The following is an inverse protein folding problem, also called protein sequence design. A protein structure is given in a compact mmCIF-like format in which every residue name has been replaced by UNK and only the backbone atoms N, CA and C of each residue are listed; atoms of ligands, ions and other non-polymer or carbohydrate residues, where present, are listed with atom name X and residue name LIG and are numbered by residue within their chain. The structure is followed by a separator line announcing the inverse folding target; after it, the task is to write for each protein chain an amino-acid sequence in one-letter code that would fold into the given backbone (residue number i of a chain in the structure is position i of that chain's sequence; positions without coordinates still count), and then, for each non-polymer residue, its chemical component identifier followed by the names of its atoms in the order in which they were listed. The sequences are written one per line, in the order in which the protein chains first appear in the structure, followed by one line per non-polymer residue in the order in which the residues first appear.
data_IF_277818414395
#
_entry.id   IF_277818414395
#
_cell.length_a   1.000
_cell.length_b   1.000
_cell.length_c   1.000
_cell.angle_alpha   90.00
_cell.angle_beta   90.00
_cell.angle_gamma   90.00
#
_symmetry.space_group_name_H-M   'P 1'
#
loop_
_entity.id
_entity.type
_entity.pdbx_description
1 polymer ?
#
# COMPACT_ATOMS: atom_id res chain seq x y z
N UNK A 1 -0.70 -8.66 23.03
CA UNK A 1 -1.28 -8.22 24.49
C UNK A 1 -1.77 -7.03 24.72
N UNK A 2 -1.03 -5.50 24.14
CA UNK A 2 -1.84 -4.53 24.56
C UNK A 2 -2.78 -4.36 23.14
N UNK A 3 -2.53 -4.79 21.78
CA UNK A 3 -3.48 -4.87 20.31
C UNK A 3 -4.77 -5.45 21.31
N UNK A 4 -4.40 -6.55 21.91
CA UNK A 4 -5.80 -7.34 22.25
C UNK A 4 -6.28 -6.56 23.20
N UNK A 5 -5.94 -6.36 24.58
CA UNK A 5 -6.57 -5.32 25.73
C UNK A 5 -7.21 -3.83 24.56
N UNK A 6 -6.80 -3.34 23.62
CA UNK A 6 -7.49 -2.33 22.85
C UNK A 6 -8.32 -2.75 22.17
N UNK A 7 -8.64 -3.91 21.80
CA UNK A 7 -9.62 -4.49 20.89
C UNK A 7 -11.03 -3.91 21.68
N UNK A 8 -11.70 -3.16 19.99
CA UNK A 8 -12.93 -2.59 20.51
C UNK A 8 -14.28 -3.53 19.57
N UNK A 9 -15.28 -4.42 20.14
CA UNK A 9 -16.08 -5.46 19.57
C UNK A 9 -16.49 -4.08 18.93
N UNK A 10 -16.95 -4.40 17.50
CA UNK A 10 -17.42 -4.25 16.72
C UNK A 10 -19.00 -4.78 16.34
N UNK A 11 -20.53 -4.01 16.05
CA UNK A 11 -21.48 -4.94 15.93
C UNK A 11 -21.82 -4.98 14.65
N UNK A 12 -21.75 -6.10 13.58
CA UNK A 12 -22.54 -6.38 12.61
C UNK A 12 -23.85 -6.61 12.85
N UNK A 13 -24.78 -6.78 11.87
CA UNK A 13 -26.06 -7.57 11.30
C UNK A 13 -25.80 -8.59 10.10
N UNK A 14 -25.15 -9.35 10.61
CA UNK A 14 -24.97 -10.49 9.72
C UNK A 14 -26.05 -11.37 9.18
N UNK A 15 -27.25 -11.06 9.82
CA UNK A 15 -28.28 -12.06 9.23
C UNK A 15 -29.53 -11.30 8.92
N UNK A 16 -29.22 -9.94 8.78
CA UNK A 16 -29.77 -9.12 8.42
C UNK A 16 -31.55 -8.73 8.65
N UNK A 17 -31.50 -9.09 10.24
CA UNK A 17 -32.99 -8.68 11.07
C UNK A 17 -33.02 -7.25 11.28
N UNK A 18 -31.68 -6.56 11.61
CA UNK A 18 -32.10 -5.37 12.64
C UNK A 18 -31.85 -5.57 13.60
N UNK A 19 -31.67 -6.71 14.34
CA UNK A 19 -31.23 -6.96 16.10
C UNK A 19 -29.11 -7.19 15.69
N UNK A 20 -28.80 -6.76 17.01
CA UNK A 20 -27.72 -7.22 17.23
C UNK A 20 -27.30 -8.20 18.02
N UNK A 21 -27.35 -9.20 18.12
CA UNK A 21 -27.22 -10.25 19.01
C UNK A 21 -25.56 -10.64 19.41
N UNK A 22 -25.09 -11.23 20.51
CA UNK A 22 -23.58 -11.79 20.24
C UNK A 22 -23.38 -12.49 19.74
N UNK A 23 -23.48 -13.32 18.99
CA UNK A 23 -22.88 -13.58 17.92
C UNK A 23 -22.74 -13.35 16.62
N UNK A 24 -23.10 -11.45 16.73
CA UNK A 24 -22.51 -10.94 15.68
C UNK A 24 -21.50 -9.62 16.37
N UNK A 25 -20.70 -10.73 17.19
CA UNK A 25 -19.54 -9.26 17.35
C UNK A 25 -18.84 -9.34 16.71
N UNK A 26 -17.97 -8.66 16.08
CA UNK A 26 -17.05 -8.98 15.48
C UNK A 26 -15.54 -8.28 16.07
N UNK A 27 -14.13 -8.79 16.09
CA UNK A 27 -13.52 -8.24 16.80
C UNK A 27 -12.47 -7.74 15.63
N UNK A 28 -11.95 -6.39 16.06
CA UNK A 28 -10.98 -6.20 14.87
C UNK A 28 -9.63 -6.65 14.65
N UNK A 29 -9.24 -7.38 13.59
CA UNK A 29 -8.00 -8.11 13.44
C UNK A 29 -6.84 -6.94 13.05
N UNK A 30 -5.84 -7.43 13.45
CA UNK A 30 -4.49 -6.80 12.99
C UNK A 30 -3.32 -7.69 12.64
N UNK A 31 -2.34 -7.24 11.67
CA UNK A 31 -1.19 -7.72 11.27
C UNK A 31 0.06 -7.25 11.39
N UNK A 32 1.32 -7.73 11.65
CA UNK A 32 2.46 -6.89 11.73
C UNK A 32 3.53 -7.86 10.89
N UNK A 33 4.21 -6.95 10.35
CA UNK A 33 5.65 -7.73 9.08
C UNK A 33 6.74 -6.76 9.86
N UNK A 34 7.60 -7.17 9.96
CA UNK A 34 8.88 -6.44 9.68
C UNK A 34 10.15 -6.91 8.95
N UNK A 35 10.55 -6.23 8.11
CA UNK A 35 11.52 -7.05 7.01
C UNK A 35 12.81 -6.05 7.08
N UNK A 36 13.95 -6.80 6.60
CA UNK A 36 15.27 -5.81 6.25
C UNK A 36 15.38 -5.77 5.24
N UNK A 37 16.11 -4.63 4.65
CA UNK A 37 16.79 -4.27 3.49
C UNK A 37 17.49 -5.08 2.24
N UNK A 38 17.12 -6.44 2.61
CA UNK A 38 17.05 -7.87 2.15
C UNK A 38 16.31 -8.22 2.06
N UNK A 39 15.32 -8.29 1.99
CA UNK A 39 13.60 -8.91 2.18
C UNK A 39 13.26 -9.82 2.48
N UNK A 40 14.46 -10.13 4.05
CA UNK A 40 14.59 -11.28 5.22
C UNK A 40 13.27 -10.91 5.87
N UNK A 41 12.30 -11.80 6.12
CA UNK A 41 10.81 -11.49 7.28
C UNK A 41 11.90 -11.85 8.32
N UNK A 42 12.17 -10.71 9.35
CA UNK A 42 12.44 -10.59 10.94
C UNK A 42 11.29 -10.71 11.73
N UNK A 43 10.24 -10.68 11.48
CA UNK A 43 8.90 -10.99 12.58
C UNK A 43 7.79 -10.67 11.67
N UNK A 44 6.94 -11.63 11.79
CA UNK A 44 5.72 -11.40 11.68
C UNK A 44 4.34 -11.89 12.97
N UNK A 45 3.56 -11.45 12.50
CA UNK A 45 2.64 -11.17 13.32
C UNK A 45 1.00 -11.69 12.78
N UNK A 46 0.65 -12.57 12.14
CA UNK A 46 -0.81 -13.06 11.11
C UNK A 46 -2.11 -12.55 11.63
N UNK A 47 -2.59 -12.51 13.32
CA UNK A 47 -3.45 -12.11 13.76
C UNK A 47 -3.30 -11.49 15.22
N UNK A 48 -4.33 -11.46 15.60
CA UNK A 48 -4.52 -10.60 16.81
C UNK A 48 -5.01 -11.78 17.87
N UNK A 49 -4.67 -12.30 18.93
CA UNK A 49 -5.04 -13.26 20.15
C UNK A 49 -3.98 -14.55 19.50
N UNK A 50 -4.50 -15.60 20.81
CA UNK A 50 -3.67 -16.74 20.68
C UNK A 50 -3.81 -17.71 19.48
N UNK A 51 -2.92 -18.46 18.58
CA UNK A 51 -2.68 -19.36 17.76
C UNK A 51 -3.30 -20.72 18.00
N UNK A 52 -4.59 -20.89 17.70
CA UNK A 52 -4.91 -22.35 18.47
C UNK A 52 -5.01 -23.69 17.65
N UNK A 53 -4.64 -23.24 16.63
CA UNK A 53 -5.02 -24.26 15.01
C UNK A 53 -3.82 -23.97 14.30
N UNK A 54 -3.53 -25.17 13.32
CA UNK A 54 -2.26 -24.74 12.37
C UNK A 54 -2.58 -24.60 11.33
N UNK A 55 -2.07 -23.84 10.25
CA UNK A 55 -2.61 -23.42 9.02
C UNK A 55 -3.73 -22.15 9.29
N UNK A 56 -3.62 -21.66 10.43
CA UNK A 56 -4.67 -20.09 10.46
C UNK A 56 -4.45 -19.01 9.07
N UNK A 57 -5.47 -18.67 8.88
CA UNK A 57 -5.43 -17.57 8.10
C UNK A 57 -4.60 -16.49 9.04
N UNK A 58 -3.71 -16.25 7.89
CA UNK A 58 -2.66 -14.79 8.10
C UNK A 58 -2.65 -13.56 6.83
N UNK A 59 -3.33 -12.74 8.06
CA UNK A 59 -3.84 -11.20 7.42
C UNK A 59 -2.60 -10.69 6.89
N UNK A 60 -1.14 -11.09 7.54
CA UNK A 60 -0.05 -10.79 6.81
C UNK A 60 -0.08 -10.87 5.29
N UNK A 61 -0.22 -11.98 4.91
CA UNK A 61 0.32 -12.57 3.40
C UNK A 61 -0.87 -13.03 3.06
N UNK A 62 -2.27 -13.30 3.53
CA UNK A 62 -3.28 -13.75 2.49
C UNK A 62 -4.93 -12.92 2.57
N UNK A 63 -4.48 -11.56 3.37
CA UNK A 63 -5.84 -10.70 3.60
C UNK A 63 -5.07 -9.37 2.73
N UNK A 64 -6.02 -9.26 1.35
CA UNK A 64 -5.55 -7.88 0.28
C UNK A 64 -5.74 -6.71 1.16
N UNK A 65 -5.64 -5.69 1.13
CA UNK A 65 -6.35 -4.02 2.00
C UNK A 65 -6.00 -3.46 1.24
N UNK A 66 -6.55 -2.24 0.94
CA UNK A 66 -6.31 -0.65 0.55
C UNK A 66 -5.01 -0.42 0.83
N UNK A 67 -3.98 0.21 0.16
CA UNK A 67 -2.96 0.90 0.92
C UNK A 67 -3.22 2.24 1.21
N UNK A 68 -3.73 3.04 0.87
CA UNK A 68 -4.06 4.23 0.71
C UNK A 68 -2.99 4.52 0.41
N UNK A 69 -2.30 6.28 0.49
CA UNK A 69 -1.56 7.01 0.09
C UNK A 69 0.07 6.16 0.52
N UNK A 70 0.33 5.06 1.36
CA UNK A 70 1.26 4.11 1.62
C UNK A 70 1.62 3.84 -0.03
N UNK A 71 0.63 4.04 -0.77
CA UNK A 71 0.99 3.32 -2.01
C UNK A 71 2.36 4.10 -2.92
N UNK A 72 1.85 6.13 -2.61
CA UNK A 72 2.22 6.87 -3.72
C UNK A 72 3.78 6.94 -3.78
N UNK A 73 4.88 6.59 -2.96
CA UNK A 73 6.04 6.18 -2.94
C UNK A 73 6.40 5.12 -3.98
N UNK A 74 5.38 4.23 -3.57
CA UNK A 74 6.41 3.43 -4.44
C UNK A 74 5.80 2.55 -6.16
N UNK A 75 4.85 4.39 -6.18
CA UNK A 75 3.90 4.07 -7.70
C UNK A 75 4.79 5.81 -8.15
N UNK A 76 3.65 6.84 -8.24
CA UNK A 76 4.24 7.71 -8.76
C UNK A 76 5.28 8.80 -8.39
N UNK A 77 5.59 8.79 -7.31
CA UNK A 77 6.63 9.44 -6.69
C UNK A 77 8.14 8.39 -7.44
N UNK A 78 8.03 7.28 -7.21
CA UNK A 78 8.82 6.17 -6.89
C UNK A 78 9.69 5.98 -8.52
N UNK A 79 8.79 6.57 -9.51
CA UNK A 79 8.54 6.42 -11.12
C UNK A 79 9.54 7.81 -11.72
N UNK A 80 8.60 9.05 -10.59
CA UNK A 80 8.96 10.11 -11.14
C UNK A 80 10.77 10.71 -10.47
N UNK A 81 11.36 9.84 -9.60
CA UNK A 81 12.87 10.54 -9.14
C UNK A 81 13.58 9.47 -10.15
N UNK A 82 13.16 7.67 -10.06
CA UNK A 82 14.04 7.22 -11.04
C UNK A 82 14.29 7.64 -12.24
N UNK A 83 13.27 8.17 -13.07
CA UNK A 83 13.69 8.99 -14.26
C UNK A 83 13.79 10.32 -14.37
N UNK A 84 14.46 10.68 -13.42
CA UNK A 84 14.74 12.43 -12.79
C UNK A 84 13.77 13.54 -13.66
N UNK A 85 12.67 12.93 -13.46
CA UNK A 85 11.54 13.96 -13.60
C UNK A 85 11.60 14.62 -12.71
N UNK A 86 11.74 14.42 -11.20
CA UNK A 86 11.31 14.88 -9.67
C UNK A 86 13.14 14.68 -8.64
N UNK A 87 13.17 16.12 -8.32
CA UNK A 87 13.66 15.74 -6.92
C UNK A 87 13.52 16.13 -5.88
N UNK A 88 13.90 15.80 -4.72
CA UNK A 88 12.89 16.57 -3.44
C UNK A 88 12.74 18.05 -3.47
N UNK A 89 13.54 18.93 -4.03
CA UNK A 89 13.14 20.75 -3.83
C UNK A 89 12.23 20.87 -5.27
N UNK A 90 12.19 19.82 -6.11
CA UNK A 90 11.21 19.98 -7.22
C UNK A 90 9.94 20.73 -7.07
N UNK A 91 9.58 21.79 -7.25
CA UNK A 91 8.37 22.69 -7.18
C UNK A 91 7.27 22.07 -7.92
N UNK A 92 6.06 21.96 -7.07
CA UNK A 92 4.85 21.88 -7.91
C UNK A 92 3.46 22.48 -7.10
N UNK A 93 2.53 22.66 -7.92
CA UNK A 93 1.58 24.07 -7.41
C UNK A 93 0.26 22.69 -6.88
N UNK A 94 -0.12 22.80 -5.84
CA UNK A 94 -1.51 22.14 -5.02
C UNK A 94 -2.77 22.65 -5.97
N UNK A 95 -2.82 22.05 -7.38
CA UNK A 95 -3.68 22.08 -8.68
C UNK A 95 -4.41 20.50 -8.98
N UNK A 96 -5.61 20.56 -8.73
CA UNK A 96 -5.70 18.99 -9.65
C UNK A 96 -5.66 19.18 -11.15
N UNK A 97 -5.43 17.54 -11.41
CA UNK A 97 -5.57 17.59 -13.08
C UNK A 97 -7.42 17.71 -13.61
N UNK A 98 -7.32 17.90 -14.60
CA UNK A 98 -8.35 17.24 -15.36
C UNK A 98 -8.41 15.58 -15.75
N UNK A 99 -9.63 15.02 -15.04
CA UNK A 99 -10.19 13.44 -16.00
C UNK A 99 -11.47 13.95 -16.22
N UNK A 100 -11.46 13.41 -17.48
CA UNK A 100 -13.25 13.30 -18.24
C UNK A 100 -13.66 14.50 -17.93
N UNK A 101 -13.18 15.76 -18.37
CA UNK A 101 -13.76 16.72 -18.04
C UNK A 101 -14.09 17.18 -16.87
N UNK A 102 -13.97 16.76 -15.91
CA UNK A 102 -13.66 17.15 -14.10
C UNK A 102 -12.09 16.92 -13.78
N UNK A 103 -12.51 18.41 -12.94
CA UNK A 103 -11.14 18.33 -11.91
C UNK A 103 -10.89 17.35 -11.07
N UNK A 104 -9.67 16.71 -10.66
CA UNK A 104 -9.63 15.64 -9.98
C UNK A 104 -8.19 15.42 -9.25
N UNK A 105 -7.50 15.15 -8.49
CA UNK A 105 -8.39 15.06 -7.15
C UNK A 105 -8.38 16.22 -6.10
N UNK A 106 -8.78 15.89 -5.22
CA UNK A 106 -8.69 16.73 -3.92
C UNK A 106 -8.09 16.61 -2.71
N UNK A 107 -7.34 16.81 -2.26
CA UNK A 107 -6.63 16.89 -0.89
C UNK A 107 -7.77 16.18 0.46
N UNK A 108 -7.31 15.35 1.29
CA UNK A 108 -7.99 15.11 2.19
C UNK A 108 -7.80 16.19 3.38
N UNK A 109 -8.87 16.89 3.81
CA UNK A 109 -9.08 17.60 5.06
C UNK A 109 -10.20 17.19 6.07
N UNK A 110 -9.51 17.53 6.94
CA UNK A 110 -10.47 17.59 8.53
C UNK A 110 -11.88 17.74 8.73
N UNK A 111 -11.78 19.02 7.99
CA UNK A 111 -13.09 19.88 7.56
C UNK A 111 -13.54 19.04 6.60
N UNK A 112 -14.57 18.42 6.41
CA UNK A 112 -15.58 17.94 5.30
C UNK A 112 -15.97 18.49 4.48
N UNK A 113 -16.48 19.89 5.23
CA UNK A 113 -17.02 20.95 3.89
C UNK A 113 -16.15 21.68 3.29
N UNK A 114 -14.30 21.60 3.02
CA UNK A 114 -13.67 22.06 2.62
C UNK A 114 -12.90 21.45 2.25
N UNK A 115 -12.96 21.02 0.49
CA UNK A 115 -12.11 20.43 -0.57
C UNK A 115 -10.87 21.17 -0.46
N UNK A 116 -9.76 21.09 0.26
CA UNK A 116 -8.59 21.58 0.13
C UNK A 116 -7.75 21.72 -0.37
N UNK A 117 -7.67 22.57 -2.14
CA UNK A 117 -7.04 22.81 -3.16
C UNK A 117 -6.35 24.20 -2.29
N UNK A 118 -5.27 24.14 -2.27
CA UNK A 118 -4.21 25.98 -1.66
C UNK A 118 -3.64 26.30 -2.55
N UNK A 119 -4.03 25.75 -3.81
CA UNK A 119 -3.52 26.78 -5.01
C UNK A 119 -2.04 27.04 -4.59
N UNK A 120 -1.20 26.97 -3.16
CA UNK A 120 0.34 27.03 -3.26
C UNK A 120 1.41 26.48 -4.29
N UNK A 121 2.09 26.94 -3.72
CA UNK A 121 3.80 26.17 -4.31
C UNK A 121 4.26 25.10 -3.32
N UNK A 122 4.10 24.11 -3.73
CA UNK A 122 4.70 22.99 -2.53
C UNK A 122 6.18 22.71 -2.87
N UNK A 123 7.13 22.02 -2.43
CA UNK A 123 8.53 20.95 -2.97
C UNK A 123 7.76 19.82 -2.69
N UNK A 124 7.94 18.95 -3.48
CA UNK A 124 8.11 17.51 -3.24
C UNK A 124 7.96 16.71 -2.09
N UNK A 125 9.43 17.01 -0.87
CA UNK A 125 8.92 16.35 0.20
C UNK A 125 7.71 17.24 0.83
N UNK A 126 7.63 18.37 1.30
CA UNK A 126 6.28 18.96 1.37
C UNK A 126 4.55 18.12 1.17
N UNK A 127 4.95 18.16 -0.25
CA UNK A 127 3.67 17.07 -0.80
C UNK A 127 3.88 15.62 -0.54
N UNK A 128 4.86 15.88 -0.61
CA UNK A 128 4.65 13.80 0.33
C UNK A 128 4.38 13.80 1.82
N UNK A 129 5.46 14.79 2.68
CA UNK A 129 4.62 14.53 4.11
C UNK A 129 3.31 14.89 4.18
N UNK A 130 3.21 15.46 3.53
CA UNK A 130 1.55 16.29 3.92
C UNK A 130 0.43 15.06 3.15
N UNK A 131 1.41 14.45 2.20
CA UNK A 131 0.13 13.44 1.95
C UNK A 131 -0.74 14.13 0.60
N UNK A 132 -0.42 15.19 -0.10
CA UNK A 132 -1.13 15.77 -1.00
C UNK A 132 -1.51 15.02 -2.36
N UNK A 133 -2.60 14.82 -2.79
CA UNK A 133 -3.50 13.91 -3.80
C UNK A 133 -2.92 14.78 -5.08
N UNK A 134 -2.86 16.19 -4.84
CA UNK A 134 -3.01 16.68 -6.24
C UNK A 134 -1.82 16.18 -6.99
N UNK A 135 -0.24 16.39 -6.48
CA UNK A 135 1.09 16.37 -6.99
C UNK A 135 1.61 15.26 -7.48
N UNK A 136 0.81 14.03 -6.55
CA UNK A 136 1.03 12.56 -7.41
C UNK A 136 0.44 12.22 -8.85
N UNK A 137 -0.85 13.16 -8.88
CA UNK A 137 -1.78 12.91 -10.19
C UNK A 137 -0.86 13.47 -11.10
N UNK A 138 -0.59 15.14 -10.74
CA UNK A 138 0.14 15.68 -12.07
C UNK A 138 1.36 14.94 -12.26
N UNK A 139 2.50 13.72 -11.10
CA UNK A 139 3.32 13.40 -12.10
C UNK A 139 2.36 11.84 -12.46
N UNK A 140 1.78 11.43 -12.19
CA UNK A 140 0.98 10.32 -13.38
C UNK A 140 0.39 10.57 -14.54
N UNK A 141 0.09 11.84 -14.50
CA UNK A 141 -0.48 12.26 -15.31
C UNK A 141 0.97 12.66 -17.15
N UNK A 142 1.76 13.30 -16.07
CA UNK A 142 3.50 13.35 -16.99
C UNK A 142 4.03 12.23 -17.51
N UNK A 143 4.01 10.97 -16.60
CA UNK A 143 4.77 9.72 -16.45
C UNK A 143 4.11 8.95 -17.75
N UNK A 144 2.55 8.66 -17.55
CA UNK A 144 1.27 7.75 -18.25
C UNK A 144 1.20 6.95 -16.53
N UNK A 145 -0.56 6.70 -16.55
CA UNK A 145 -0.57 5.00 -16.03
C UNK A 145 0.05 4.49 -16.31
N UNK A 146 0.15 4.11 -17.31
CA UNK A 146 0.78 2.77 -18.05
C UNK A 146 2.38 2.62 -17.67
N UNK A 147 2.94 3.80 -17.46
CA UNK A 147 4.11 3.75 -17.28
C UNK A 147 4.63 3.57 -16.09
N UNK A 148 3.65 4.37 -14.68
CA UNK A 148 3.50 4.04 -13.39
C UNK A 148 3.17 2.29 -12.98
N UNK A 149 2.34 1.58 -13.62
CA UNK A 149 1.79 0.41 -13.58
C UNK A 149 2.94 0.04 -13.68
N UNK A 150 3.26 0.01 -14.99
CA UNK A 150 4.81 -0.86 -14.98
C UNK A 150 6.07 -0.54 -14.38
N UNK A 151 6.26 0.66 -14.02
CA UNK A 151 7.28 0.71 -12.71
C UNK A 151 6.48 -0.35 -11.34
N UNK A 152 5.97 0.22 -10.85
CA UNK A 152 4.91 -0.39 -9.38
C UNK A 152 5.04 -1.89 -9.85
N UNK A 153 4.38 -2.37 -10.58
CA UNK A 153 4.59 -4.43 -10.76
C UNK A 153 5.84 -4.85 -10.97
N UNK A 154 6.42 -4.15 -12.10
CA UNK A 154 7.82 -4.60 -12.57
C UNK A 154 9.24 -4.54 -11.59
N UNK A 155 9.60 -3.10 -10.96
CA UNK A 155 10.15 -2.66 -10.29
C UNK A 155 10.08 -2.71 -8.70
N UNK A 156 8.87 -2.35 -7.94
CA UNK A 156 9.05 -2.47 -6.97
C UNK A 156 7.82 -3.48 -6.56
N UNK A 157 7.86 -4.73 -7.56
CA UNK A 157 6.56 -6.06 -7.69
C UNK A 157 5.41 -5.96 -6.84
N UNK A 158 4.57 -4.40 -6.86
CA UNK A 158 3.54 -5.00 -6.28
C UNK A 158 2.34 -5.54 -7.44
N UNK A 159 1.81 -6.37 -6.31
CA UNK A 159 0.77 -7.01 -7.19
C UNK A 159 -0.96 -6.07 -7.60
N UNK A 160 -1.07 -5.87 -8.46
CA UNK A 160 -1.83 -4.88 -8.95
C UNK A 160 -2.78 -5.56 -10.15
N UNK A 161 -4.02 -5.15 -9.85
CA UNK A 161 -4.64 -5.70 -10.59
C UNK A 161 -4.42 -5.21 -12.42
N UNK A 162 -4.15 -6.28 -13.64
CA UNK A 162 -4.11 -5.17 -14.84
C UNK A 162 -5.37 -5.30 -15.50
N UNK A 163 -5.92 -6.09 -15.40
CA UNK A 163 -7.58 -6.27 -16.11
C UNK A 163 -8.52 -7.68 -14.93
N UNK A 164 -8.97 -7.08 -14.05
CA UNK A 164 -10.11 -8.47 -13.64
C UNK A 164 -11.01 -8.65 -13.83
N UNK A 165 -11.35 -8.57 -15.72
CA UNK A 165 -12.51 -9.85 -16.50
C UNK A 165 -14.00 -8.92 -16.14
N UNK A 166 -14.33 -7.56 -15.60
CA UNK A 166 -15.17 -7.07 -15.22
C UNK A 166 -15.14 -5.79 -15.51
N UNK A 167 -14.16 -4.71 -16.19
CA UNK A 167 -13.71 -3.69 -16.60
C UNK A 167 -12.54 -2.94 -15.37
N UNK A 168 -12.31 -3.62 -14.16
CA UNK A 168 -11.68 -2.77 -13.61
C UNK A 168 -10.04 -3.01 -13.56
N UNK A 169 -9.14 -2.14 -13.52
CA UNK A 169 -7.71 -1.96 -13.23
C UNK A 169 -7.11 -0.86 -12.47
N UNK A 170 -6.57 -1.49 -11.86
CA UNK A 170 -5.47 -0.90 -11.03
C UNK A 170 -4.43 -0.03 -12.41
N UNK A 171 -4.44 -0.26 -13.39
CA UNK A 171 -3.96 1.03 -14.81
C UNK A 171 -4.12 2.23 -14.99
N UNK A 172 -4.71 2.96 -13.65
CA UNK A 172 -5.50 4.32 -13.83
C UNK A 172 -5.15 5.38 -13.09
N UNK A 173 -5.44 6.39 -12.77
CA UNK A 173 -5.01 7.21 -11.87
C UNK A 173 -5.50 7.10 -10.33
N UNK A 174 -6.52 6.94 -9.87
CA UNK A 174 -7.14 6.86 -9.17
C UNK A 174 -6.63 5.42 -8.28
N UNK A 175 -6.36 4.56 -8.36
CA UNK A 175 -5.64 3.27 -7.98
C UNK A 175 -3.71 3.65 -7.84
N UNK A 176 -3.47 4.08 -8.77
CA UNK A 176 -1.88 4.44 -8.78
C UNK A 176 -0.98 5.89 -8.28
N UNK A 177 -2.26 6.60 -7.60
CA UNK A 177 -2.15 7.92 -6.75
C UNK A 177 -2.53 8.10 -5.27
N UNK A 178 -3.94 7.81 -5.44
CA UNK A 178 -4.58 7.23 -3.85
C UNK A 178 -4.79 6.21 -3.36
N UNK A 179 -4.33 5.25 -3.66
CA UNK A 179 -4.18 3.68 -3.41
C UNK A 179 -5.50 3.12 -3.44
N UNK A 180 -6.58 3.30 -4.55
CA UNK A 180 -7.48 2.98 -4.27
C UNK A 180 -7.64 1.79 -5.60
N UNK A 181 -6.85 0.69 -4.77
CA UNK A 181 -6.84 0.09 -6.14
C UNK A 181 -8.22 -1.36 -6.06
N UNK A 182 -7.95 -2.04 -7.27
CA UNK A 182 -9.16 -3.33 -7.83
C UNK A 182 -9.64 -4.04 -6.46
N UNK A 183 -8.03 -4.86 -5.90
CA UNK A 183 -8.22 -5.56 -4.79
C UNK A 183 -7.51 -4.95 -3.49
N UNK A 184 -6.73 -4.62 -3.50
CA UNK A 184 -5.93 -4.22 -2.54
C UNK A 184 -4.83 -4.82 -3.09
N UNK A 185 -3.97 -5.08 -1.92
CA UNK A 185 -2.34 -5.54 -1.66
C UNK A 185 -2.43 -6.07 0.13
N UNK A 186 -1.51 -7.51 -0.21
CA UNK A 186 -0.85 -8.00 1.54
C UNK A 186 -0.28 -6.73 1.81
N UNK A 187 -0.42 -7.16 2.81
CA UNK A 187 1.05 -6.45 3.79
C UNK A 187 1.95 -6.50 3.61
N UNK A 188 2.70 -7.69 3.30
CA UNK A 188 3.94 -8.41 3.10
C UNK A 188 4.02 -7.90 1.82
N UNK A 189 3.35 -7.63 0.54
CA UNK A 189 3.90 -7.42 -0.80
C UNK A 189 4.14 -5.58 -0.75
N UNK A 190 2.95 -5.04 0.10
CA UNK A 190 3.46 -3.56 0.60
C UNK A 190 4.51 -3.46 0.75
N UNK A 191 4.85 -4.01 2.32
CA UNK A 191 6.46 -3.73 2.65
C UNK A 191 7.66 -4.05 1.60
N UNK A 192 7.48 -5.13 1.01
CA UNK A 192 8.15 -5.87 0.18
C UNK A 192 8.47 -4.71 -0.87
N UNK A 193 7.81 -3.82 -1.18
CA UNK A 193 7.54 -2.86 -2.55
C UNK A 193 8.90 -1.50 -1.42
N UNK A 194 8.75 -1.38 0.22
CA UNK A 194 10.16 -0.66 0.06
C UNK A 194 11.20 -0.48 0.51
N UNK A 195 11.34 -2.06 0.65
CA UNK A 195 12.50 -2.66 0.51
C UNK A 195 14.33 -2.21 -0.63
N UNK A 196 13.72 -1.29 -1.95
CA UNK A 196 14.84 -0.71 -2.56
C UNK A 196 15.61 0.71 -1.85
N UNK A 197 14.37 1.38 -1.59
CA UNK A 197 14.90 2.75 -0.55
C UNK A 197 15.84 2.77 0.73
N UNK A 198 15.89 1.57 1.18
CA UNK A 198 16.79 1.46 2.19
C UNK A 198 18.21 0.72 1.86
N UNK A 199 18.19 0.44 0.64
CA UNK A 199 19.72 -0.29 0.41
C UNK A 199 20.27 0.28 -1.30
N UNK A 200 19.48 1.42 -1.82
CA UNK A 200 20.59 2.19 -3.12
C UNK A 200 19.61 1.50 -4.02
N UNK A 201 18.36 0.96 -4.12
CA UNK A 201 17.80 0.69 -5.04
C UNK A 201 17.31 -0.69 -5.48
N UNK A 202 18.24 -1.91 -4.39
CA UNK A 202 18.00 -3.16 -5.25
C UNK A 202 16.54 -3.77 -4.49
N UNK A 203 15.93 -4.33 -5.58
CA UNK A 203 15.14 -5.31 -5.09
C UNK A 203 15.11 -6.59 -4.95
N UNK A 204 14.44 -6.81 -3.75
CA UNK A 204 14.62 -8.38 -3.02
C UNK A 204 13.29 -8.97 -2.92
N UNK A 205 13.19 -10.14 -3.30
CA UNK A 205 12.26 -10.72 -2.88
C UNK A 205 11.61 -11.53 -1.31
N UNK A 206 10.93 -11.09 -0.77
CA UNK A 206 10.38 -11.24 0.58
C UNK A 206 10.62 -13.05 0.75
N UNK A 207 11.03 -13.23 1.98
CA UNK A 207 11.22 -14.73 2.29
C UNK A 207 11.98 -14.80 3.84
N UNK A 208 11.94 -16.11 4.34
CA UNK A 208 11.48 -16.24 5.62
C UNK A 208 12.66 -17.34 5.90
N UNK A 209 13.00 -18.34 4.73
CA UNK A 209 13.89 -19.04 4.67
C UNK A 209 15.55 -18.54 3.66
N UNK A 210 16.60 -18.18 4.61
CA UNK A 210 17.64 -17.88 4.00
C UNK A 210 18.77 -18.76 3.15
N UNK A 211 18.45 -19.96 4.04
CA UNK A 211 19.53 -20.92 3.68
C UNK A 211 19.26 -22.61 4.48
N UNK A 212 19.30 -23.57 3.54
CA UNK A 212 18.61 -24.72 4.02
C UNK A 212 19.73 -26.18 3.91
N UNK A 213 20.13 -26.79 4.81
CA UNK A 213 21.56 -26.98 5.21
C UNK A 213 21.14 -28.88 4.75
N UNK A 214 21.58 -30.00 4.72
CA UNK A 214 21.48 -31.45 5.04
C UNK A 214 22.33 -31.56 6.36
N UNK A 215 21.51 -32.74 6.66
CA UNK A 215 22.16 -32.93 8.16
C UNK A 215 23.63 -33.19 8.40
N UNK A 216 24.86 -33.55 7.33
CA UNK A 216 25.88 -33.24 6.88
C UNK A 216 26.39 -32.27 6.55
N UNK A 217 25.77 -30.99 6.21
CA UNK A 217 26.45 -29.69 6.40
C UNK A 217 26.50 -29.01 4.81
N UNK A 218 25.80 -30.07 4.33
CA UNK A 218 25.60 -29.68 3.09
C UNK A 218 24.79 -28.72 2.11
N UNK A 219 25.27 -27.98 1.23
CA UNK A 219 23.82 -27.00 1.37
C UNK A 219 23.31 -27.20 0.27
N UNK A 220 21.80 -27.33 0.33
CA UNK A 220 20.75 -27.29 -0.24
C UNK A 220 19.87 -26.40 -1.14
N UNK A 221 20.32 -25.40 -0.43
CA UNK A 221 19.51 -24.16 -1.09
C UNK A 221 20.17 -22.79 -0.11
N UNK A 222 20.52 -21.85 -0.79
CA UNK A 222 20.82 -20.23 -0.22
C UNK A 222 20.22 -19.18 -1.53
#
# INVERSE_FOLDING_TARGET
DRVEKDRVAQWQDQDGDGEYSSSEIVYPESAFIAMNYKGEIQAMVGAVGEKTESLCFNYATMEQRQPGSTIKPLTTYGLALESDLIHWGSIYKDEPIEVEGKAWPTNYSEDSSAMSISHKELKIYEALEKSYNTVPAQLCQALTPQSVFDFATSKMRLDLCKDSGDGHTDMAYSPLTVGALTYGVTLENLVNGYVPYGNGGTQYQAHLVSKVVQGAGDLIYE
#
